data_IF_479847928366
#
_entry.id   IF_479847928366
#
_cell.length_a   1.000
_cell.length_b   1.000
_cell.length_c   1.000
_cell.angle_alpha   90.00
_cell.angle_beta   90.00
_cell.angle_gamma   90.00
#
_symmetry.space_group_name_H-M   'P 1'
#
loop_
_entity.id
_entity.type
_entity.pdbx_description
1 polymer ?
#
# COMPACT_ATOMS: atom_id res chain seq x y z
N UNK A 1 12.06 19.74 30.72
CA UNK A 1 10.84 20.81 29.46
C UNK A 1 10.87 19.31 28.64
N UNK A 2 9.77 18.86 28.08
CA UNK A 2 9.12 17.74 27.24
C UNK A 2 9.58 18.67 25.80
N UNK A 3 10.58 18.46 24.96
CA UNK A 3 10.56 19.13 23.88
C UNK A 3 10.52 18.63 23.11
N UNK A 4 9.34 19.33 21.72
CA UNK A 4 8.57 18.49 20.61
C UNK A 4 9.22 17.49 20.08
N UNK A 5 8.66 16.86 18.76
CA UNK A 5 9.64 16.20 18.28
C UNK A 5 10.14 16.76 17.07
N UNK A 6 9.89 17.81 16.43
CA UNK A 6 10.39 18.97 15.79
C UNK A 6 11.70 19.45 16.19
N UNK A 7 11.62 20.03 17.75
CA UNK A 7 12.75 20.44 18.59
C UNK A 7 13.72 19.53 18.54
N UNK A 8 13.43 18.28 18.89
CA UNK A 8 14.55 17.52 19.34
C UNK A 8 15.33 17.11 18.00
N UNK A 9 14.55 16.99 16.91
CA UNK A 9 14.69 16.94 15.59
C UNK A 9 16.01 18.08 15.21
N UNK A 10 15.54 19.06 15.58
CA UNK A 10 16.42 20.39 15.49
C UNK A 10 17.96 20.54 15.98
N UNK A 11 17.74 20.07 17.26
CA UNK A 11 18.69 20.36 18.44
C UNK A 11 20.06 19.05 17.65
N UNK A 12 19.19 17.62 17.19
CA UNK A 12 20.46 16.81 16.64
C UNK A 12 20.51 16.68 15.66
N UNK A 13 20.47 17.84 14.33
CA UNK A 13 20.72 18.82 13.24
C UNK A 13 21.91 18.97 13.67
N UNK A 14 21.77 19.87 14.03
CA UNK A 14 22.91 20.80 14.84
C UNK A 14 23.92 20.60 15.72
N UNK A 15 23.68 19.44 16.86
CA UNK A 15 24.99 18.60 17.57
C UNK A 15 25.59 17.84 17.22
N UNK A 16 25.03 17.32 15.92
CA UNK A 16 25.46 16.06 15.00
C UNK A 16 26.95 16.51 14.43
N UNK A 17 26.79 17.42 13.73
CA UNK A 17 27.63 18.16 13.07
C UNK A 17 29.18 18.44 14.15
N UNK A 18 28.57 18.75 15.21
CA UNK A 18 29.64 19.48 16.46
C UNK A 18 30.02 18.35 16.89
N UNK A 19 29.60 16.86 16.94
CA UNK A 19 29.73 15.79 17.92
C UNK A 19 30.68 15.18 16.65
N UNK A 20 30.39 15.35 15.16
CA UNK A 20 31.49 14.52 14.51
C UNK A 20 32.63 15.03 14.39
N UNK A 21 32.73 16.55 14.36
CA UNK A 21 33.80 16.87 14.46
C UNK A 21 34.93 16.77 15.60
N UNK A 22 34.41 16.83 16.79
CA UNK A 22 34.96 16.79 17.72
C UNK A 22 35.93 15.85 18.47
N UNK A 23 36.76 16.22 18.98
CA UNK A 23 37.83 14.83 19.67
C UNK A 23 37.12 14.31 21.09
N UNK A 24 38.21 13.31 21.41
CA UNK A 24 37.36 12.40 22.54
C UNK A 24 36.90 12.44 23.51
N UNK A 25 37.82 14.16 24.36
CA UNK A 25 37.21 14.88 25.55
C UNK A 25 35.98 15.89 25.28
N UNK A 26 35.77 16.56 23.92
CA UNK A 26 35.02 17.24 23.98
C UNK A 26 33.44 16.80 23.77
N UNK A 27 33.88 15.23 22.93
CA UNK A 27 32.52 14.71 23.02
C UNK A 27 31.58 14.03 23.74
N UNK A 28 32.75 13.84 25.10
CA UNK A 28 32.45 13.46 26.04
C UNK A 28 31.14 15.05 26.87
N UNK A 29 31.57 16.33 26.72
CA UNK A 29 30.99 17.21 26.92
C UNK A 29 29.93 17.26 26.25
N UNK A 30 29.85 17.50 24.88
CA UNK A 30 29.01 17.34 23.92
C UNK A 30 27.93 16.34 24.22
N UNK A 31 28.04 15.48 24.85
CA UNK A 31 27.45 13.98 24.91
C UNK A 31 26.50 14.49 26.23
N UNK A 32 27.00 14.88 27.21
CA UNK A 32 26.54 15.26 28.67
C UNK A 32 25.31 16.70 28.85
N UNK A 33 25.80 17.73 28.07
CA UNK A 33 24.91 18.57 27.72
C UNK A 33 23.83 17.79 26.50
N UNK A 34 24.05 17.15 25.87
CA UNK A 34 23.19 16.85 24.73
C UNK A 34 21.87 15.84 25.60
N UNK A 35 22.69 14.88 26.63
CA UNK A 35 21.54 14.10 27.37
C UNK A 35 20.53 14.87 28.10
N UNK A 36 21.32 15.72 28.95
CA UNK A 36 20.53 16.99 30.15
C UNK A 36 19.11 17.47 29.18
N UNK A 37 19.54 17.93 27.69
CA UNK A 37 18.78 18.94 26.81
C UNK A 37 17.43 17.68 26.29
N UNK A 38 17.84 16.99 25.97
CA UNK A 38 16.89 16.00 25.19
C UNK A 38 16.27 14.93 26.26
N UNK A 39 16.79 14.81 27.60
CA UNK A 39 16.40 13.38 28.02
C UNK A 39 16.81 12.30 27.59
N UNK A 40 17.58 11.91 26.45
CA UNK A 40 18.03 10.61 26.03
C UNK A 40 19.24 9.93 26.78
N UNK A 41 19.11 8.65 26.72
CA UNK A 41 19.90 8.07 27.73
C UNK A 41 21.45 8.21 26.72
N UNK A 42 22.61 8.29 27.18
CA UNK A 42 23.66 8.25 26.65
C UNK A 42 24.01 7.35 25.49
N UNK A 43 23.69 6.23 25.49
CA UNK A 43 24.05 5.13 24.63
C UNK A 43 22.73 5.60 23.26
N UNK A 44 21.76 6.06 23.63
CA UNK A 44 20.73 6.05 22.39
C UNK A 44 21.35 7.60 21.96
N UNK A 45 22.03 8.36 22.59
CA UNK A 45 22.19 10.38 21.86
C UNK A 45 23.56 10.18 21.41
N UNK A 46 24.54 8.63 21.58
CA UNK A 46 25.38 8.34 21.14
C UNK A 46 25.16 7.84 19.41
N UNK A 47 24.43 7.20 19.65
CA UNK A 47 23.80 6.41 18.64
C UNK A 47 23.42 7.74 17.45
N UNK A 48 22.53 8.12 17.87
CA UNK A 48 21.63 9.43 16.87
C UNK A 48 22.51 9.93 16.36
N UNK A 49 23.36 10.88 16.90
CA UNK A 49 24.62 11.99 16.67
C UNK A 49 25.62 11.18 15.63
N UNK A 50 25.91 10.04 16.27
CA UNK A 50 26.70 9.03 15.27
C UNK A 50 26.18 8.28 13.84
N UNK A 51 24.82 8.36 13.87
CA UNK A 51 24.11 7.81 12.80
C UNK A 51 22.94 8.64 11.88
N UNK A 52 22.98 10.06 12.54
CA UNK A 52 22.56 11.50 11.69
C UNK A 52 22.88 11.52 10.20
N UNK A 53 21.81 11.77 9.25
CA UNK A 53 22.39 11.53 7.93
C UNK A 53 23.19 10.37 7.85
N UNK A 54 23.04 9.50 7.92
CA UNK A 54 23.53 8.34 7.33
C UNK A 54 22.31 7.70 6.87
N UNK A 55 21.52 7.95 6.25
CA UNK A 55 20.26 6.86 5.36
C UNK A 55 21.44 6.01 4.68
N UNK A 56 21.52 4.53 5.11
CA UNK A 56 21.59 3.51 4.53
C UNK A 56 21.15 3.47 2.79
N UNK A 57 21.38 2.78 2.06
CA UNK A 57 21.27 2.78 0.71
C UNK A 57 19.42 2.23 0.48
N UNK A 58 18.97 2.71 -0.41
CA UNK A 58 17.67 2.58 -0.08
C UNK A 58 17.31 1.03 -0.14
N UNK A 59 16.75 0.19 0.94
CA UNK A 59 16.56 -1.46 0.35
C UNK A 59 15.94 -1.83 -0.78
N UNK A 60 16.79 -1.90 -1.89
CA UNK A 60 16.12 -2.14 -3.21
C UNK A 60 15.20 -3.04 -2.88
N UNK A 61 13.97 -3.37 -3.07
CA UNK A 61 13.35 -4.35 -3.13
C UNK A 61 13.34 -4.51 -4.72
N UNK A 62 13.46 -5.87 -5.02
CA UNK A 62 13.94 -6.86 -5.68
C UNK A 62 12.35 -6.76 -6.65
N UNK A 63 12.54 -6.06 -7.47
CA UNK A 63 10.73 -5.96 -8.33
C UNK A 63 10.52 -7.47 -9.07
N UNK A 64 9.88 -8.40 -8.65
CA UNK A 64 9.81 -9.54 -9.45
C UNK A 64 9.42 -9.60 -10.74
N UNK A 65 9.70 -10.34 -11.38
CA UNK A 65 9.09 -10.04 -12.80
C UNK A 65 7.60 -10.32 -12.45
N UNK A 66 6.80 -9.80 -13.28
CA UNK A 66 5.50 -9.56 -13.52
C UNK A 66 4.59 -11.01 -14.60
N UNK A 67 3.93 -11.94 -13.69
CA UNK A 67 3.63 -12.89 -14.53
C UNK A 67 2.26 -12.79 -15.09
N UNK A 68 2.14 -11.95 -14.74
CA UNK A 68 0.50 -11.18 -15.35
C UNK A 68 0.78 -10.33 -15.60
N UNK A 69 1.12 -9.77 -17.30
CA UNK A 69 1.58 -8.47 -17.90
C UNK A 69 0.06 -7.57 -18.48
N UNK A 70 0.32 -6.23 -18.72
CA UNK A 70 -1.00 -5.75 -18.82
C UNK A 70 -2.13 -6.70 -19.88
N UNK A 71 -1.53 -7.17 -20.73
CA UNK A 71 -2.53 -7.60 -21.77
C UNK A 71 -3.56 -8.69 -20.92
N UNK A 72 -2.89 -9.63 -19.97
CA UNK A 72 -3.62 -10.59 -18.72
C UNK A 72 -4.86 -9.69 -18.34
N UNK A 73 -4.51 -8.22 -17.79
CA UNK A 73 -5.57 -7.97 -16.76
C UNK A 73 -6.40 -7.46 -17.77
N UNK A 74 -5.77 -6.06 -19.23
CA UNK A 74 -7.23 -5.88 -19.58
C UNK A 74 -8.28 -6.94 -20.07
N UNK A 75 -8.10 -8.68 -20.65
CA UNK A 75 -8.65 -9.46 -20.51
C UNK A 75 -9.63 -9.72 -19.33
N UNK A 76 -8.95 -10.38 -18.54
CA UNK A 76 -9.33 -10.34 -17.44
C UNK A 76 -10.28 -9.15 -16.80
N UNK A 77 -9.84 -7.88 -16.86
CA UNK A 77 -10.94 -6.48 -16.47
C UNK A 77 -12.49 -6.90 -17.83
N UNK A 78 -12.33 -7.35 -18.74
CA UNK A 78 -13.55 -7.78 -19.40
C UNK A 78 -14.26 -8.36 -18.88
N UNK A 79 -13.81 -9.83 -18.92
CA UNK A 79 -14.34 -10.98 -18.34
C UNK A 79 -15.08 -10.77 -16.66
N UNK A 80 -14.74 -9.79 -16.35
CA UNK A 80 -15.06 -9.73 -14.61
C UNK A 80 -16.35 -8.88 -15.26
N UNK A 81 -15.97 -7.56 -15.71
CA UNK A 81 -17.59 -6.95 -16.30
C UNK A 81 -18.66 -7.73 -16.98
N UNK A 82 -18.39 -8.56 -17.58
CA UNK A 82 -19.26 -9.10 -18.13
C UNK A 82 -19.99 -10.17 -16.96
N UNK A 83 -18.82 -11.00 -16.08
CA UNK A 83 -19.81 -11.67 -14.78
C UNK A 83 -20.02 -10.72 -13.82
N UNK A 84 -20.89 -9.70 -14.16
CA UNK A 84 -21.30 -8.90 -13.40
C UNK A 84 -20.34 -8.48 -12.12
N UNK A 85 -19.40 -8.27 -12.10
CA UNK A 85 -18.07 -8.13 -11.32
C UNK A 85 -18.21 -8.51 -10.23
N UNK A 86 -18.71 -10.10 -10.12
CA UNK A 86 -18.45 -11.33 -9.40
C UNK A 86 -17.11 -11.23 -8.46
N UNK A 87 -16.72 -11.53 -7.23
CA UNK A 87 -16.03 -11.95 -6.12
C UNK A 87 -14.67 -12.81 -6.97
N UNK A 88 -12.80 -12.91 -6.48
CA UNK A 88 -12.03 -13.35 -7.43
C UNK A 88 -12.22 -14.97 -6.93
N UNK A 89 -12.86 -15.09 -5.77
CA UNK A 89 -12.71 -16.86 -5.58
C UNK A 89 -14.09 -17.68 -6.37
N UNK A 90 -15.00 -16.18 -7.10
CA UNK A 90 -16.31 -16.96 -7.95
C UNK A 90 -15.86 -16.87 -9.00
N UNK A 91 -15.01 -15.84 -9.39
CA UNK A 91 -14.58 -15.57 -10.81
C UNK A 91 -13.44 -16.56 -11.29
N UNK A 92 -12.57 -17.36 -10.51
CA UNK A 92 -11.34 -18.18 -10.86
C UNK A 92 -11.89 -19.62 -11.40
N UNK A 93 -12.50 -20.57 -10.62
CA UNK A 93 -13.10 -21.73 -11.17
C UNK A 93 -13.63 -21.43 -12.52
N UNK A 94 -14.47 -20.36 -12.62
CA UNK A 94 -15.14 -19.86 -14.18
C UNK A 94 -14.87 -19.08 -15.22
N UNK A 95 -13.86 -18.74 -14.56
CA UNK A 95 -12.87 -18.02 -15.68
C UNK A 95 -12.55 -19.65 -16.77
N UNK A 96 -12.22 -20.80 -16.76
CA UNK A 96 -11.99 -21.67 -17.22
C UNK A 96 -13.23 -21.97 -18.21
N UNK A 97 -14.06 -22.22 -17.69
CA UNK A 97 -15.36 -22.32 -18.43
C UNK A 97 -16.03 -21.12 -19.38
N UNK A 98 -16.00 -19.79 -19.12
CA UNK A 98 -16.16 -18.56 -19.78
C UNK A 98 -15.46 -18.26 -20.61
N UNK A 99 -14.24 -18.79 -20.62
CA UNK A 99 -12.69 -17.83 -21.12
C UNK A 99 -12.71 -18.10 -22.63
N UNK A 100 -12.88 -20.11 -23.38
CA UNK A 100 -13.37 -20.55 -23.95
C UNK A 100 -14.35 -19.85 -24.73
N UNK A 101 -15.66 -19.82 -24.47
CA UNK A 101 -16.89 -19.38 -24.78
C UNK A 101 -16.44 -18.29 -25.24
N UNK A 102 -16.29 -16.95 -24.50
CA UNK A 102 -15.72 -15.54 -24.89
C UNK A 102 -15.24 -15.49 -26.38
N UNK A 103 -14.37 -16.58 -25.70
CA UNK A 103 -13.04 -16.40 -28.09
C UNK A 103 -13.90 -16.87 -28.78
N UNK A 104 -14.60 -17.96 -28.48
CA UNK A 104 -15.47 -19.18 -29.68
C UNK A 104 -16.55 -17.54 -30.25
N UNK A 105 -17.25 -16.85 -29.32
CA UNK A 105 -18.16 -15.58 -29.61
C UNK A 105 -17.56 -14.43 -30.28
N UNK A 106 -16.06 -14.14 -30.14
CA UNK A 106 -15.38 -13.46 -30.27
C UNK A 106 -15.41 -12.24 -29.71
N UNK A 107 -16.13 -12.16 -28.69
CA UNK A 107 -16.48 -11.22 -27.23
C UNK A 107 -15.09 -11.06 -26.60
N UNK A 108 -14.16 -11.67 -26.76
CA UNK A 108 -12.52 -11.78 -25.68
C UNK A 108 -11.66 -12.05 -27.40
N UNK A 109 -10.67 -11.20 -27.60
CA UNK A 109 -9.78 -11.33 -28.46
C UNK A 109 -8.22 -11.35 -27.76
N UNK A 110 -7.82 -12.70 -27.82
CA UNK A 110 -6.56 -12.83 -26.43
C UNK A 110 -6.00 -13.86 -27.38
N UNK A 111 -4.49 -14.19 -27.11
CA UNK A 111 -3.71 -15.13 -27.78
C UNK A 111 -3.71 -16.42 -26.67
N UNK A 112 -3.86 -17.09 -27.59
CA UNK A 112 -3.51 -18.39 -26.39
C UNK A 112 -2.77 -18.20 -25.54
N UNK A 113 -1.41 -17.42 -25.43
CA UNK A 113 -0.96 -17.97 -24.09
C UNK A 113 -1.17 -16.51 -22.96
N UNK A 114 -2.28 -15.82 -23.50
CA UNK A 114 -3.57 -14.88 -22.54
C UNK A 114 -3.91 -15.57 -21.90
N UNK A 115 -4.94 -16.32 -22.48
CA UNK A 115 -6.40 -17.46 -22.43
C UNK A 115 -5.24 -18.63 -21.40
N UNK A 116 -4.56 -18.72 -21.51
CA UNK A 116 -4.11 -20.18 -20.64
C UNK A 116 -3.53 -19.58 -19.49
N UNK A 117 -2.70 -18.22 -19.69
CA UNK A 117 -2.49 -17.60 -18.31
C UNK A 117 -4.34 -17.19 -17.39
N UNK A 118 -5.17 -16.87 -18.22
CA UNK A 118 -6.37 -16.43 -17.40
C UNK A 118 -7.07 -17.91 -16.76
N UNK A 119 -6.79 -18.81 -17.37
CA UNK A 119 -7.42 -19.89 -17.02
C UNK A 119 -6.72 -20.68 -15.72
N UNK A 120 -5.23 -20.36 -15.52
CA UNK A 120 -4.40 -20.87 -14.23
C UNK A 120 -4.14 -19.79 -13.06
N UNK A 121 -4.66 -18.20 -13.57
CA UNK A 121 -4.98 -17.39 -12.30
C UNK A 121 -5.52 -17.73 -11.08
N UNK A 122 -4.87 -17.58 -10.03
CA UNK A 122 -5.36 -17.77 -8.62
C UNK A 122 -6.24 -16.92 -8.12
N UNK A 123 -7.02 -17.07 -7.19
CA UNK A 123 -8.23 -15.86 -6.98
C UNK A 123 -8.06 -15.02 -6.03
N UNK A 124 -6.91 -14.69 -5.16
CA UNK A 124 -5.99 -13.92 -4.64
C UNK A 124 -4.87 -13.23 -5.86
N UNK A 125 -4.51 -13.53 -6.80
CA UNK A 125 -3.84 -12.49 -7.88
C UNK A 125 -5.54 -11.72 -8.70
N UNK A 126 -5.97 -12.24 -8.70
CA UNK A 126 -7.42 -11.43 -9.66
C UNK A 126 -7.74 -10.65 -8.89
N UNK A 127 -7.90 -10.76 -7.63
CA UNK A 127 -8.45 -9.93 -6.60
C UNK A 127 -7.20 -8.76 -6.50
N UNK A 128 -5.84 -9.24 -6.38
CA UNK A 128 -5.32 -8.19 -6.74
C UNK A 128 -4.90 -6.87 -7.99
N UNK A 129 -5.26 -7.96 -8.45
CA UNK A 129 -5.23 -7.36 -10.02
C UNK A 129 -6.43 -6.25 -10.30
N UNK A 130 -7.84 -6.95 -9.94
CA UNK A 130 -8.68 -6.16 -10.07
C UNK A 130 -9.06 -4.82 -8.80
N UNK A 131 -8.39 -4.82 -7.69
CA UNK A 131 -8.42 -3.93 -6.77
C UNK A 131 -8.34 -2.27 -7.35
N UNK A 132 -7.71 -2.30 -8.53
CA UNK A 132 -7.68 -1.00 -8.53
C UNK A 132 -8.99 -0.39 -9.32
N UNK A 133 -9.58 -1.16 -10.15
CA UNK A 133 -10.51 -1.43 -10.82
C UNK A 133 -11.76 -1.30 -9.77
N UNK A 134 -12.00 -2.11 -9.18
CA UNK A 134 -12.84 -2.53 -7.92
C UNK A 134 -12.93 -1.07 -6.78
N UNK A 135 -11.88 -0.38 -6.94
CA UNK A 135 -11.95 1.27 -5.95
C UNK A 135 -12.70 1.77 -7.29
N UNK A 136 -12.37 2.08 -8.48
CA UNK A 136 -13.11 2.85 -9.31
C UNK A 136 -14.88 2.57 -9.15
N UNK A 137 -15.03 1.28 -9.21
CA UNK A 137 -17.04 1.21 -9.20
C UNK A 137 -17.35 0.88 -7.83
N UNK A 138 -16.40 1.18 -6.81
CA UNK A 138 -16.28 1.58 -4.88
C UNK A 138 -16.58 2.85 -4.77
N UNK A 139 -17.28 3.82 -5.81
CA UNK A 139 -17.33 5.17 -5.27
C UNK A 139 -18.54 4.74 -3.74
N UNK A 140 -17.74 4.83 -3.13
CA UNK A 140 -18.80 4.95 -1.39
C UNK A 140 -19.79 5.29 -1.61
N UNK A 141 -20.86 4.17 -1.46
CA UNK A 141 -21.90 5.49 -0.89
C UNK A 141 -21.35 6.35 0.05
N UNK A 142 -21.72 7.52 -0.19
CA UNK A 142 -21.82 8.15 0.89
C UNK A 142 -22.68 8.08 1.95
N UNK A 143 -22.23 7.78 2.59
CA UNK A 143 -22.90 6.75 4.22
C UNK A 143 -23.84 8.03 4.41
N UNK A 144 -25.14 7.63 4.57
CA UNK A 144 -26.46 8.75 5.14
C UNK A 144 -25.73 9.00 6.10
N UNK A 145 -26.13 10.17 6.10
CA UNK A 145 -25.48 11.07 7.34
C UNK A 145 -26.49 10.89 8.53
N UNK A 146 -26.66 10.59 9.67
CA UNK A 146 -27.76 10.34 11.06
C UNK A 146 -29.09 11.78 10.27
N UNK A 147 -28.79 12.25 9.83
CA UNK A 147 -29.78 13.41 9.32
C UNK A 147 -30.41 13.06 8.20
N UNK A 148 -30.07 11.92 7.13
CA UNK A 148 -30.45 11.80 6.18
C UNK A 148 -32.31 11.39 6.21
N UNK A 149 -33.13 12.57 5.34
CA UNK A 149 -34.52 11.99 5.59
C UNK A 149 -34.97 10.57 5.09
N UNK A 150 -34.07 9.81 4.86
CA UNK A 150 -34.51 8.58 4.08
C UNK A 150 -34.56 6.98 5.41
N UNK A 151 -34.22 7.87 6.56
CA UNK A 151 -33.86 6.97 7.89
C UNK A 151 -34.93 7.25 8.68
N UNK A 152 -36.01 8.77 8.07
CA UNK A 152 -37.80 8.93 8.46
C UNK A 152 -38.71 7.87 8.04
N UNK A 153 -38.17 7.30 6.94
CA UNK A 153 -39.30 6.35 6.24
C UNK A 153 -39.57 5.18 7.24
N UNK A 154 -40.72 4.78 7.87
CA UNK A 154 -40.61 3.21 8.55
C UNK A 154 -40.80 2.32 7.23
N UNK A 155 -40.00 1.50 7.10
CA UNK A 155 -40.11 0.03 6.38
C UNK A 155 -41.24 -0.49 6.78
N UNK A 156 -41.83 -0.87 7.56
CA UNK A 156 -43.46 -0.91 8.26
C UNK A 156 -44.65 -1.19 6.94
N UNK A 157 -45.30 -1.94 6.03
CA UNK A 157 -46.60 -1.90 4.88
C UNK A 157 -45.58 -1.66 3.27
N UNK A 158 -45.05 -2.45 3.31
CA UNK A 158 -45.28 -3.37 1.61
C UNK A 158 -44.76 -4.78 1.73
N UNK A 159 -46.21 -5.34 1.67
CA UNK A 159 -46.33 -6.44 1.18
C UNK A 159 -45.48 -7.65 1.42
#
# INVERSE_FOLDING_TARGET
>A
MALTLQERRAVIKETAGRYKRARKREKTKILDEFVVLTGYTRHHACWVLRTWGKRGPPKHTRRRRRIYDHKVFVALREVWLICDSICGKRLAPYLKEIVPILIRHKELTVNTETAEKLTRISAATIDRLLAPERKKYNTKPRLRSESSLLNRIPLKDLL
#
